data_IF_090473885786
#
_entry.id   IF_090473885786
#
_cell.length_a   1.000
_cell.length_b   1.000
_cell.length_c   1.000
_cell.angle_alpha   90.00
_cell.angle_beta   90.00
_cell.angle_gamma   90.00
#
_symmetry.space_group_name_H-M   'P 1'
#
loop_
_entity.id
_entity.type
_entity.pdbx_description
1 polymer ?
#
# COMPACT_ATOMS: atom_id res chain seq x y z
N UNK A 1 -10.35 -16.93 1.94
CA UNK A 1 -9.97 -16.17 2.40
C UNK A 1 -9.85 -15.63 3.58
N UNK A 2 -9.37 -15.86 4.68
CA UNK A 2 -9.39 -14.67 5.97
C UNK A 2 -7.81 -13.77 6.09
N UNK A 3 -8.67 -12.70 6.49
CA UNK A 3 -7.51 -11.83 7.09
C UNK A 3 -7.10 -11.83 8.43
N UNK A 4 -6.05 -12.33 8.94
CA UNK A 4 -5.24 -12.02 10.23
C UNK A 4 -4.67 -10.87 10.69
N UNK A 5 -4.32 -10.41 11.89
CA UNK A 5 -3.00 -9.61 12.06
C UNK A 5 -1.82 -10.43 12.18
N UNK A 6 -1.05 -9.25 11.67
CA UNK A 6 0.60 -10.26 11.86
C UNK A 6 1.62 -9.27 11.94
N UNK A 7 2.69 -9.64 12.91
CA UNK A 7 3.67 -8.44 12.96
C UNK A 7 4.56 -8.02 12.37
N UNK A 8 5.19 -6.56 12.66
CA UNK A 8 6.07 -6.06 11.67
C UNK A 8 7.28 -6.41 10.83
N UNK A 9 7.82 -7.49 12.30
CA UNK A 9 8.66 -8.77 11.54
C UNK A 9 8.28 -9.33 10.65
N UNK A 10 7.57 -10.31 11.01
CA UNK A 10 6.54 -10.94 9.81
C UNK A 10 6.30 -10.71 8.57
N UNK A 11 5.62 -9.73 8.34
CA UNK A 11 5.46 -8.76 7.47
C UNK A 11 6.38 -8.72 6.32
N UNK A 12 7.51 -7.95 6.86
CA UNK A 12 8.48 -7.41 6.22
C UNK A 12 9.33 -8.70 5.78
N UNK A 13 9.59 -9.98 6.97
CA UNK A 13 10.12 -11.25 6.58
C UNK A 13 9.59 -11.40 5.08
N UNK A 14 7.90 -11.89 4.88
CA UNK A 14 7.55 -12.19 3.94
C UNK A 14 7.43 -11.52 2.64
N UNK A 15 7.55 -9.84 2.74
CA UNK A 15 8.07 -9.30 1.93
C UNK A 15 9.43 -9.32 1.24
N UNK A 16 10.36 -10.00 2.17
CA UNK A 16 12.02 -9.73 1.73
C UNK A 16 12.02 -11.29 0.45
N UNK A 17 11.33 -12.34 1.43
CA UNK A 17 11.17 -13.34 1.05
C UNK A 17 11.00 -13.27 -1.23
N UNK A 18 10.06 -12.71 -1.28
CA UNK A 18 9.14 -12.25 -2.69
C UNK A 18 9.92 -11.29 -3.09
N UNK A 19 10.07 -10.30 -2.57
CA UNK A 19 10.77 -9.51 -3.40
C UNK A 19 12.45 -8.62 -2.36
N UNK A 20 13.41 -9.20 -2.56
CA UNK A 20 14.14 -9.22 -1.83
C UNK A 20 15.31 -7.62 -2.43
N UNK A 21 14.51 -6.81 -2.77
CA UNK A 21 15.02 -5.27 -2.79
C UNK A 21 14.10 -4.55 -2.46
N UNK A 22 13.20 -5.01 -1.95
CA UNK A 22 12.28 -3.62 -1.15
C UNK A 22 12.78 -3.85 0.61
N UNK A 23 13.61 -2.26 1.13
CA UNK A 23 13.05 -2.13 2.03
C UNK A 23 12.13 -2.76 2.52
N UNK A 24 12.48 -2.98 4.16
CA UNK A 24 11.34 -2.81 5.22
C UNK A 24 10.59 -1.80 5.39
N UNK A 25 9.21 -1.92 5.76
CA UNK A 25 8.71 -0.26 6.29
C UNK A 25 9.11 -0.15 7.33
N UNK A 26 9.21 0.64 7.70
CA UNK A 26 9.47 1.28 9.15
C UNK A 26 8.34 2.28 9.51
N UNK A 27 7.37 2.20 11.31
CA UNK A 27 6.54 2.97 11.19
C UNK A 27 4.69 2.80 10.91
N UNK A 28 4.91 1.37 10.66
CA UNK A 28 3.85 1.94 10.03
C UNK A 28 2.27 1.45 11.22
N UNK A 29 1.19 1.85 10.90
CA UNK A 29 0.20 1.89 12.29
C UNK A 29 -0.39 0.30 12.05
N UNK A 30 -0.67 -0.30 11.26
CA UNK A 30 -1.70 -1.32 10.97
C UNK A 30 -0.66 -2.23 9.83
N UNK A 31 -1.42 -3.69 9.88
CA UNK A 31 -1.01 -4.70 8.83
C UNK A 31 -1.81 -5.42 9.02
N UNK A 32 -2.07 -6.31 7.71
CA UNK A 32 -3.07 -7.88 7.40
C UNK A 32 -2.22 -8.91 6.36
N UNK A 33 -2.31 -9.72 7.15
CA UNK A 33 -2.06 -10.70 6.22
C UNK A 33 -3.37 -12.05 5.83
N UNK A 34 -3.26 -12.00 4.31
CA UNK A 34 -4.02 -13.07 3.38
C UNK A 34 -3.77 -14.45 4.18
N UNK A 35 -4.63 -15.04 4.58
CA UNK A 35 -4.24 -16.55 5.02
C UNK A 35 -5.58 -17.81 3.87
N UNK A 36 -5.09 -18.03 3.25
CA UNK A 36 -5.47 -19.03 2.06
C UNK A 36 -5.24 -20.74 2.78
N UNK A 37 -6.45 -21.62 2.62
CA UNK A 37 -5.58 -23.03 3.15
C UNK A 37 -4.80 -23.54 4.18
N UNK A 38 -4.74 -22.62 4.99
CA UNK A 38 -3.74 -22.93 6.49
C UNK A 38 -2.09 -21.78 6.11
N UNK A 39 -2.42 -21.03 4.76
CA UNK A 39 -1.03 -20.64 4.46
C UNK A 39 -1.31 -19.25 4.19
N UNK A 40 -0.14 -18.24 4.25
CA UNK A 40 0.39 -16.92 4.04
C UNK A 40 0.47 -16.50 2.58
N UNK A 41 -0.82 -16.03 2.23
CA UNK A 41 -0.67 -15.92 0.58
C UNK A 41 -0.33 -14.30 0.33
N UNK A 42 -0.44 -13.60 0.78
CA UNK A 42 0.30 -12.11 0.99
C UNK A 42 -0.31 -11.56 2.06
N UNK A 43 0.22 -10.08 2.38
CA UNK A 43 0.19 -9.26 3.39
C UNK A 43 0.20 -7.70 2.84
N UNK A 44 0.05 -6.94 3.42
CA UNK A 44 0.05 -5.53 3.46
C UNK A 44 -0.36 -4.34 4.72
N UNK A 45 0.63 -3.39 4.44
CA UNK A 45 0.42 -2.97 5.46
C UNK A 45 0.09 -1.36 5.52
N UNK A 46 -0.39 -0.66 6.20
CA UNK A 46 -0.72 0.94 6.18
C UNK A 46 -0.26 1.62 6.69
N UNK A 47 0.55 2.81 6.25
CA UNK A 47 1.24 3.90 7.43
C UNK A 47 0.72 5.42 6.99
N UNK A 48 1.07 6.36 7.50
CA UNK A 48 0.72 7.94 7.34
C UNK A 48 1.51 7.63 5.87
N UNK A 49 0.69 9.03 5.26
CA UNK A 49 0.68 9.08 4.18
C UNK A 49 2.83 9.69 3.57
N UNK A 50 3.48 9.44 2.52
CA UNK A 50 4.83 9.89 2.53
C UNK A 50 4.87 11.16 1.84
N UNK A 51 3.58 11.52 0.81
CA UNK A 51 3.11 13.06 0.83
C UNK A 51 3.20 13.08 2.28
N UNK A 52 3.71 14.77 2.79
CA UNK A 52 3.41 15.78 3.75
C UNK A 52 2.25 16.18 3.04
N UNK A 53 1.70 16.49 1.87
CA UNK A 53 0.37 17.25 1.85
C UNK A 53 -0.61 16.29 1.47
N UNK A 54 -0.62 15.21 1.85
CA UNK A 54 -1.68 13.99 2.23
C UNK A 54 -1.90 13.06 3.65
N UNK A 55 -0.75 13.86 4.36
CA UNK A 55 -0.50 13.23 5.89
C UNK A 55 -1.40 14.05 6.82
N UNK A 56 -2.51 14.49 6.34
CA UNK A 56 -3.16 15.71 6.76
C UNK A 56 -3.94 15.08 8.34
N UNK A 57 -4.00 14.02 8.73
CA UNK A 57 -4.38 13.07 9.73
C UNK A 57 -5.76 12.31 9.83
N UNK A 58 -6.34 13.03 8.30
CA UNK A 58 -7.12 12.16 7.83
C UNK A 58 -6.96 11.06 6.77
N UNK A 59 -6.11 10.84 6.57
CA UNK A 59 -5.74 10.14 5.30
C UNK A 59 -4.81 8.81 6.05
N UNK A 60 -4.78 8.04 5.18
CA UNK A 60 -4.22 6.30 5.31
C UNK A 60 -3.40 6.18 4.16
N UNK A 61 -1.77 5.59 3.97
CA UNK A 61 -1.53 4.87 2.64
C UNK A 61 -1.43 3.47 3.15
N UNK A 62 -1.53 2.92 2.01
CA UNK A 62 -1.07 1.20 1.46
C UNK A 62 0.32 1.55 1.03
N UNK A 63 1.05 1.52 2.07
CA UNK A 63 2.82 1.19 1.65
C UNK A 63 3.42 0.21 1.31
N UNK A 64 2.89 -0.72 1.60
CA UNK A 64 3.09 -2.48 0.84
C UNK A 64 1.64 -3.07 1.00
N UNK A 65 1.45 -3.69 -0.40
CA UNK A 65 0.85 -5.00 -0.89
C UNK A 65 1.89 -6.03 -1.64
N UNK A 66 2.09 -7.11 -0.73
CA UNK A 66 2.78 -7.71 -1.48
C UNK A 66 2.26 -9.06 -1.82
N UNK A 67 2.19 -10.04 -2.31
CA UNK A 67 1.21 -11.45 -2.61
C UNK A 67 2.53 -12.44 -3.41
N UNK A 68 1.51 -13.90 -3.43
CA UNK A 68 2.52 -14.57 -3.98
C UNK A 68 1.79 -14.87 -5.84
N UNK A 69 1.04 -13.95 -5.63
CA UNK A 69 0.31 -14.15 -7.31
C UNK A 69 -0.77 -15.10 -7.24
N UNK A 70 -1.38 -15.78 -6.08
CA UNK A 70 -2.72 -15.95 -5.76
C UNK A 70 -3.97 -15.97 -5.96
N UNK A 71 -4.81 -15.86 -7.11
CA UNK A 71 -5.62 -15.15 -7.38
C UNK A 71 -6.38 -14.60 -6.27
N UNK A 72 -7.46 -13.50 -6.62
CA UNK A 72 -7.88 -12.50 -5.74
C UNK A 72 -7.24 -11.94 -4.10
N UNK A 73 -6.16 -12.24 -4.08
CA UNK A 73 -5.52 -12.45 -2.94
C UNK A 73 -5.26 -10.30 -3.05
N UNK A 74 -4.62 -10.11 -3.86
CA UNK A 74 -4.23 -8.46 -3.61
C UNK A 74 -5.67 -7.60 -3.84
N UNK A 75 -7.07 -8.00 -4.34
CA UNK A 75 -8.25 -6.93 -4.21
C UNK A 75 -8.57 -7.44 -2.67
N UNK A 76 -8.43 -8.58 -2.10
CA UNK A 76 -8.65 -9.10 -0.68
C UNK A 76 -8.11 -8.15 0.18
N UNK A 77 -6.82 -8.21 0.00
CA UNK A 77 -6.20 -7.30 1.14
C UNK A 77 -6.35 -5.70 0.71
N UNK A 78 -6.54 -5.00 -0.35
CA UNK A 78 -7.12 -3.63 -0.56
C UNK A 78 -8.56 -3.61 0.34
N UNK A 79 -9.37 -4.50 0.12
CA UNK A 79 -10.45 -4.14 0.50
C UNK A 79 -10.42 -4.09 1.80
N UNK A 80 -9.70 -5.25 2.86
CA UNK A 80 -9.80 -5.25 4.18
C UNK A 80 -8.98 -4.33 5.16
N UNK A 81 -7.87 -3.71 4.54
CA UNK A 81 -7.14 -2.38 4.92
C UNK A 81 -7.82 -1.61 4.68
N UNK A 82 -8.83 -1.44 3.57
CA UNK A 82 -10.08 0.10 3.69
C UNK A 82 -10.89 -0.29 4.59
N UNK A 83 -11.48 -0.94 5.15
CA UNK A 83 -12.84 -1.74 6.30
C UNK A 83 -12.05 -1.10 7.30
N UNK A 84 -10.84 -1.53 7.84
CA UNK A 84 -10.15 -1.36 9.15
C UNK A 84 -9.95 -0.15 9.02
N UNK A 85 -9.27 0.84 8.23
CA UNK A 85 -9.04 2.02 8.12
C UNK A 85 -10.31 2.86 8.44
N UNK A 86 -11.33 2.60 8.00
CA UNK A 86 -13.00 3.23 8.10
C UNK A 86 -13.08 3.21 9.53
N UNK A 87 -13.29 2.03 10.36
CA UNK A 87 -13.09 1.30 11.72
C UNK A 87 -12.49 2.55 12.43
N UNK A 88 -10.89 2.71 12.09
CA UNK A 88 -9.95 3.77 13.06
C UNK A 88 -10.15 5.21 12.84
N UNK A 89 -11.59 5.74 11.88
CA UNK A 89 -11.59 6.77 11.73
C UNK A 89 -11.56 7.42 10.49
N UNK A 90 -10.26 7.08 10.02
CA UNK A 90 -9.47 7.40 8.13
C UNK A 90 -11.00 7.58 7.59
N UNK A 91 -10.58 9.20 6.80
CA UNK A 91 -11.94 9.58 6.31
C UNK A 91 -11.25 9.04 4.97
N UNK A 92 -10.06 8.40 4.29
CA UNK A 92 -9.87 8.14 3.22
C UNK A 92 -8.42 7.49 3.02
N UNK A 93 -8.74 6.67 2.25
CA UNK A 93 -7.30 5.57 2.10
C UNK A 93 -6.76 5.60 0.96
N UNK A 94 -4.94 5.68 0.52
CA UNK A 94 -4.53 5.82 -0.93
C UNK A 94 -3.60 4.91 -1.00
N UNK A 95 -3.02 4.51 -2.31
CA UNK A 95 -2.13 3.86 -3.05
C UNK A 95 -1.38 4.47 -4.02
N UNK A 96 -0.24 3.66 -4.19
CA UNK A 96 0.49 4.61 -5.45
C UNK A 96 1.02 3.23 -6.15
N UNK A 97 0.51 2.74 -7.31
CA UNK A 97 1.42 2.23 -8.22
C UNK A 97 1.76 2.35 -9.52
N UNK A 98 2.77 1.39 -10.18
CA UNK A 98 3.35 2.18 -11.58
C UNK A 98 2.45 2.65 -12.69
N UNK A 99 3.19 3.72 -13.33
CA UNK A 99 1.92 3.81 -14.28
C UNK A 99 1.45 2.68 -15.42
N UNK A 100 2.47 1.50 -15.24
CA UNK A 100 2.27 0.58 -16.15
C UNK A 100 1.53 -0.49 -15.54
N UNK A 101 0.78 -0.15 -14.43
CA UNK A 101 0.46 -1.29 -13.56
C UNK A 101 -1.05 -0.56 -14.31
N UNK A 102 -2.04 -2.14 -14.16
CA UNK A 102 -3.23 -2.10 -14.95
C UNK A 102 -4.12 -1.42 -13.64
N UNK A 103 -4.04 -1.78 -12.44
CA UNK A 103 -4.70 -1.19 -11.36
C UNK A 103 -6.06 -2.38 -11.36
N UNK A 104 -6.25 -3.17 -12.04
CA UNK A 104 -7.70 -4.53 -11.48
C UNK A 104 -7.98 -4.14 -10.22
N UNK A 105 -7.06 -4.83 -9.68
CA UNK A 105 -7.42 -5.42 -8.45
C UNK A 105 -7.71 -4.14 -7.38
N UNK A 106 -7.70 -2.88 -7.62
CA UNK A 106 -7.77 -1.77 -6.83
C UNK A 106 -9.58 -1.21 -7.69
N UNK A 107 -9.60 -1.20 -8.70
CA UNK A 107 -10.80 -1.44 -9.50
C UNK A 107 -12.02 -2.32 -8.92
N UNK A 108 -11.26 -3.20 -8.56
CA UNK A 108 -12.51 -4.69 -7.82
C UNK A 108 -12.91 -4.32 -6.50
N UNK A 109 -11.54 -3.40 -5.80
CA UNK A 109 -11.85 -3.34 -4.39
C UNK A 109 -12.61 -1.99 -4.15
N UNK A 110 -13.47 -1.22 -5.47
CA UNK A 110 -13.85 -0.32 -5.72
C UNK A 110 -13.18 1.33 -5.28
N UNK A 111 -11.37 1.13 -5.68
CA UNK A 111 -11.05 2.63 -5.48
C UNK A 111 -10.91 2.94 -7.00
N UNK A 112 -10.95 4.14 -6.79
CA UNK A 112 -10.54 5.39 -8.03
C UNK A 112 -9.30 5.76 -8.26
N UNK A 113 -8.81 5.61 -9.65
CA UNK A 113 -7.85 6.68 -9.96
C UNK A 113 -8.19 8.22 -9.54
N UNK A 114 -6.95 8.27 -8.86
CA UNK A 114 -7.29 10.04 -8.79
C UNK A 114 -6.04 10.73 -9.48
N UNK A 115 -4.98 10.24 -9.85
CA UNK A 115 -4.15 11.31 -10.29
C UNK A 115 -2.93 10.97 -10.33
N UNK A 116 -2.08 10.68 -12.09
CA UNK A 116 -1.06 10.78 -12.53
C UNK A 116 -0.14 11.65 -11.72
N UNK A 117 0.77 10.49 -11.46
CA UNK A 117 2.08 10.91 -10.18
C UNK A 117 3.62 11.26 -11.56
N UNK A 118 3.63 12.06 -11.69
CA UNK A 118 5.30 12.18 -12.43
C UNK A 118 6.54 11.58 -11.76
N UNK A 119 7.34 11.05 -12.13
CA UNK A 119 8.74 10.49 -11.35
C UNK A 119 9.38 11.09 -10.85
N UNK A 120 9.64 11.94 -9.30
CA UNK A 120 10.99 13.16 -9.59
C UNK A 120 11.41 12.72 -8.64
N UNK A 121 13.03 12.58 -9.16
CA UNK A 121 14.37 12.80 -8.17
C UNK A 121 14.26 13.88 -7.38
N UNK A 122 13.73 12.98 -5.60
CA UNK A 122 14.41 14.07 -4.56
C UNK A 122 15.83 14.61 -4.46
N UNK A 123 16.77 14.12 -5.29
CA UNK A 123 17.89 15.31 -5.70
C UNK A 123 17.62 16.28 -6.01
N UNK A 124 18.54 17.33 -5.43
CA UNK A 124 18.14 18.80 -6.41
C UNK A 124 19.61 19.62 -6.15
N UNK A 125 20.13 20.55 -6.76
CA UNK A 125 21.81 21.19 -6.62
C UNK A 125 21.90 21.51 -5.03
N UNK A 126 21.16 22.04 -4.08
CA UNK A 126 21.01 22.28 -2.86
C UNK A 126 21.19 21.33 -1.98
N UNK A 127 20.62 20.44 -2.68
CA UNK A 127 20.64 18.74 -1.86
C UNK A 127 20.78 17.43 -2.37
N UNK A 128 21.85 17.24 -2.83
CA UNK A 128 21.93 16.37 -3.75
C UNK A 128 21.56 15.07 -2.25
N UNK A 129 20.78 13.96 -3.19
CA UNK A 129 20.63 12.39 -2.76
C UNK A 129 20.75 11.63 -3.23
N UNK A 130 21.57 10.43 -2.92
CA UNK A 130 21.43 9.08 -3.66
C UNK A 130 20.25 8.11 -3.52
N UNK A 131 19.19 8.67 -3.98
CA UNK A 131 17.60 8.04 -4.29
C UNK A 131 17.92 7.21 -5.14
N UNK A 132 17.34 6.15 -4.54
CA UNK A 132 17.24 4.51 -5.04
C UNK A 132 15.91 4.23 -5.49
N UNK A 133 15.03 5.05 -4.85
CA UNK A 133 13.80 5.45 -5.09
C UNK A 133 13.50 5.31 -6.84
N UNK A 134 12.69 4.19 -7.58
CA UNK A 134 12.08 4.27 -9.17
C UNK A 134 11.72 5.80 -9.42
N UNK A 135 12.52 6.52 -10.21
CA UNK A 135 12.05 7.48 -10.86
C UNK A 135 10.86 7.60 -11.78
N UNK A 136 10.26 6.25 -11.96
CA UNK A 136 9.27 6.17 -13.04
C UNK A 136 7.76 6.76 -12.30
N UNK A 137 6.98 7.08 -13.24
CA UNK A 137 5.64 7.69 -13.01
C UNK A 137 5.06 6.70 -12.36
N UNK A 138 4.12 7.13 -11.74
CA UNK A 138 3.04 6.53 -10.43
C UNK A 138 1.88 7.03 -10.81
N UNK A 139 0.84 6.04 -10.53
CA UNK A 139 -0.61 6.34 -10.49
C UNK A 139 -1.01 6.43 -8.86
N UNK A 140 -1.75 7.62 -8.84
CA UNK A 140 -2.51 7.31 -6.75
C UNK A 140 -3.89 6.86 -7.10
N UNK A 141 -3.98 6.08 -6.35
CA UNK A 141 -5.17 5.67 -6.02
C UNK A 141 -6.14 5.64 -4.68
N UNK A 142 -6.91 6.23 -5.09
CA UNK A 142 -7.83 6.61 -3.59
C UNK A 142 -8.97 5.91 -3.53
N UNK A 143 -9.59 5.50 -2.28
CA UNK A 143 -10.51 5.05 -1.53
C UNK A 143 -11.04 6.13 -0.96
N UNK A 144 -12.53 6.92 -0.76
CA UNK A 144 -13.49 7.51 0.20
C UNK A 144 -13.54 6.43 0.75
N UNK A 145 -13.90 6.46 2.55
CA UNK A 145 -13.94 5.99 3.39
C UNK A 145 -15.42 5.94 4.21
N UNK A 146 -15.28 8.05 4.40
CA UNK A 146 -17.10 8.25 4.62
C UNK A 146 -17.97 8.37 3.77
N UNK A 147 -18.49 7.44 3.52
CA UNK A 147 -20.05 7.54 3.20
C UNK A 147 -20.34 6.62 3.62
N UNK A 148 -21.95 6.84 4.41
CA UNK A 148 -22.59 5.97 5.13
C UNK A 148 -23.12 6.35 6.34
#
# INVERSE_FOLDING_TARGET
MQAIPITQKKANEYVAQLHRHHPPVRGDIFRVACVLDGRICGVAQAARPVSRHLDDGKTIEVVRCCTDGTYNVCSFLYTRLARIAKEMGYERIITYILESESGSSLKASGWHKEADVKGHSWSCKSRPRNTQAPTCNKQRWCKELRKG
#
